data_IF_104289270364
#
_entry.id   IF_104289270364
#
_cell.length_a   1.000
_cell.length_b   1.000
_cell.length_c   1.000
_cell.angle_alpha   90.00
_cell.angle_beta   90.00
_cell.angle_gamma   90.00
#
_symmetry.space_group_name_H-M   'P 1'
#
loop_
_entity.id
_entity.type
_entity.pdbx_description
1 polymer ?
#
# COMPACT_ATOMS: atom_id res chain seq x y z
N UNK A 1 -3.79 13.50 22.17
CA UNK A 1 -2.04 14.25 21.42
C UNK A 1 -1.05 14.05 21.85
N UNK A 2 -0.05 13.21 21.45
CA UNK A 2 1.27 14.04 22.17
C UNK A 2 1.43 14.87 21.51
N UNK A 3 2.83 15.51 22.45
CA UNK A 3 3.42 16.72 22.20
C UNK A 3 4.61 17.00 22.59
N UNK A 4 5.92 17.41 21.47
CA UNK A 4 6.90 17.12 21.86
C UNK A 4 7.41 18.68 22.28
N UNK A 5 8.19 18.48 23.41
CA UNK A 5 8.60 19.91 23.96
C UNK A 5 10.32 20.13 23.94
N UNK A 6 10.59 20.66 23.02
CA UNK A 6 12.24 21.17 22.62
C UNK A 6 12.88 22.74 23.49
N UNK A 7 13.81 22.45 24.29
CA UNK A 7 14.32 23.35 24.93
C UNK A 7 15.69 23.20 23.88
N UNK A 8 15.77 25.09 23.25
CA UNK A 8 17.00 25.14 22.10
C UNK A 8 18.57 25.37 23.26
N UNK A 9 19.27 25.81 22.26
CA UNK A 9 20.86 26.25 22.92
C UNK A 9 21.66 24.79 22.94
N UNK A 10 21.25 23.40 22.60
CA UNK A 10 22.45 22.55 22.51
C UNK A 10 23.30 22.17 21.03
N UNK A 11 23.99 22.35 20.87
CA UNK A 11 24.23 22.01 19.73
C UNK A 11 24.13 20.66 19.13
N UNK A 12 23.90 19.52 18.65
CA UNK A 12 24.05 18.18 18.48
C UNK A 12 25.36 17.65 17.60
N UNK A 13 25.64 16.35 18.88
CA UNK A 13 26.79 15.68 18.17
C UNK A 13 26.56 14.26 18.03
N UNK A 14 27.24 13.71 17.22
CA UNK A 14 26.71 11.70 17.76
C UNK A 14 25.89 11.13 16.28
N UNK A 15 26.47 9.93 16.41
CA UNK A 15 25.86 9.12 15.19
C UNK A 15 24.36 8.52 15.76
N UNK A 16 24.14 8.34 14.80
CA UNK A 16 22.48 7.71 14.91
C UNK A 16 22.67 6.86 13.40
N UNK A 17 21.95 5.63 13.59
CA UNK A 17 21.24 4.57 12.67
C UNK A 17 20.15 4.87 11.58
N UNK A 18 20.50 4.98 10.65
CA UNK A 18 19.42 5.14 9.54
C UNK A 18 18.27 4.35 9.69
N UNK A 19 16.75 4.21 9.94
CA UNK A 19 15.79 2.96 9.33
C UNK A 19 15.49 2.95 7.96
N UNK A 20 14.73 1.84 7.62
CA UNK A 20 14.50 1.48 6.26
C UNK A 20 13.59 2.22 5.82
N UNK A 21 13.76 2.47 4.41
CA UNK A 21 12.62 3.29 3.65
C UNK A 21 11.60 3.36 3.61
N UNK A 22 10.71 4.12 4.30
CA UNK A 22 9.03 3.86 4.33
C UNK A 22 8.44 3.47 2.93
N UNK A 23 9.02 4.16 2.16
CA UNK A 23 8.43 4.20 0.81
C UNK A 23 8.81 3.54 0.04
N UNK A 24 9.70 2.68 -0.10
CA UNK A 24 9.89 1.41 -0.11
C UNK A 24 9.12 0.06 0.59
N UNK A 25 9.43 0.13 1.68
CA UNK A 25 8.52 -0.82 2.28
C UNK A 25 7.27 -0.85 1.96
N UNK A 26 6.44 0.42 2.22
CA UNK A 26 5.03 0.47 1.94
C UNK A 26 4.58 -0.98 0.57
N UNK A 27 5.53 -0.32 -0.91
CA UNK A 27 4.42 -1.15 -2.40
C UNK A 27 5.28 -2.40 -2.02
N UNK A 28 6.48 -2.78 -1.14
CA UNK A 28 7.31 -4.17 -0.75
C UNK A 28 5.96 -4.88 -0.21
N UNK A 29 5.25 -4.31 1.08
CA UNK A 29 4.04 -5.25 1.44
C UNK A 29 3.07 -5.39 0.74
N UNK A 30 2.77 -4.24 -0.19
CA UNK A 30 2.03 -4.73 -1.15
C UNK A 30 2.03 -5.62 -2.23
N UNK A 31 3.48 -5.78 -2.73
CA UNK A 31 3.84 -6.84 -3.53
C UNK A 31 3.89 -8.37 -3.00
N UNK A 32 3.94 -8.62 -1.69
CA UNK A 32 3.70 -9.44 -0.85
C UNK A 32 2.22 -10.44 -1.05
N UNK A 33 1.35 -9.94 -2.10
CA UNK A 33 0.18 -9.95 -1.90
C UNK A 33 0.31 -11.03 -3.58
N UNK A 34 1.38 -10.70 -4.25
CA UNK A 34 1.93 -11.58 -5.91
C UNK A 34 1.89 -13.14 -5.38
N UNK A 35 2.34 -13.84 -3.97
CA UNK A 35 2.82 -14.98 -3.62
C UNK A 35 1.90 -15.81 -2.71
N UNK A 36 1.30 -16.90 -3.00
CA UNK A 36 1.11 -17.57 -1.27
C UNK A 36 2.30 -18.42 -0.66
N UNK A 37 3.09 -17.93 -1.23
CA UNK A 37 4.53 -18.60 -0.39
C UNK A 37 5.03 -17.47 0.89
N UNK A 38 5.93 -17.89 1.47
CA UNK A 38 6.08 -16.97 2.86
C UNK A 38 6.91 -16.30 2.84
N UNK A 39 6.39 -14.65 2.89
CA UNK A 39 7.40 -13.39 3.18
C UNK A 39 8.14 -12.73 3.92
N UNK A 40 9.23 -12.71 4.12
CA UNK A 40 10.33 -12.20 4.84
C UNK A 40 10.80 -10.83 4.51
N UNK A 41 9.96 -10.00 5.38
CA UNK A 41 10.80 -8.57 5.12
C UNK A 41 11.51 -7.78 6.53
N UNK A 42 12.82 -7.52 6.38
CA UNK A 42 13.64 -7.25 6.91
C UNK A 42 14.11 -5.48 7.24
N UNK A 43 14.39 -4.84 7.83
CA UNK A 43 15.01 -3.44 7.87
C UNK A 43 13.68 -2.74 7.73
N UNK A 44 12.41 -3.26 8.31
CA UNK A 44 10.78 -2.67 8.40
C UNK A 44 11.19 -1.28 9.04
N UNK A 45 10.97 0.33 8.61
CA UNK A 45 10.73 1.10 10.00
C UNK A 45 9.56 1.21 10.64
N UNK A 46 9.48 1.04 12.13
CA UNK A 46 8.75 1.17 12.79
C UNK A 46 7.90 2.85 12.72
N UNK A 47 7.09 2.61 11.67
CA UNK A 47 5.96 3.97 11.71
C UNK A 47 4.60 3.67 11.31
N UNK A 48 3.64 4.96 11.66
CA UNK A 48 2.31 4.35 11.68
C UNK A 48 1.68 3.98 9.70
N UNK A 49 2.37 4.28 9.10
CA UNK A 49 2.06 4.00 7.78
C UNK A 49 2.52 2.16 7.56
N UNK A 50 3.64 2.05 8.09
CA UNK A 50 3.57 0.90 7.82
C UNK A 50 2.98 -0.05 9.03
N UNK A 51 2.32 0.31 10.05
CA UNK A 51 1.34 -0.21 10.93
C UNK A 51 -0.07 -0.30 10.18
N UNK A 52 -0.77 0.41 9.67
CA UNK A 52 -1.78 0.81 8.70
C UNK A 52 -1.50 -0.46 7.63
N UNK A 53 -0.91 0.04 6.72
CA UNK A 53 -0.53 -1.36 5.67
C UNK A 53 -0.36 -2.67 6.14
N UNK A 54 -0.17 -3.44 7.06
CA UNK A 54 0.11 -4.66 7.77
C UNK A 54 -1.36 -4.94 8.29
N UNK A 55 -2.14 -3.73 8.91
CA UNK A 55 -3.28 -3.61 9.12
C UNK A 55 -4.41 -4.26 7.90
N UNK A 56 -4.37 -3.39 6.84
CA UNK A 56 -4.96 -3.26 5.89
C UNK A 56 -4.17 -4.80 5.01
N UNK A 57 -3.62 -5.25 5.10
CA UNK A 57 -2.75 -6.77 4.48
C UNK A 57 -3.33 -8.09 5.74
N UNK A 58 -3.28 -7.58 6.52
CA UNK A 58 -4.21 -8.51 7.95
C UNK A 58 -6.12 -8.78 7.32
N UNK A 59 -6.32 -7.57 6.79
CA UNK A 59 -7.80 -7.57 6.57
C UNK A 59 -8.39 -8.49 5.64
N UNK A 60 -7.29 -8.36 4.68
CA UNK A 60 -7.42 -8.90 3.32
C UNK A 60 -7.53 -10.59 3.44
N UNK A 61 -6.79 -10.95 4.73
CA UNK A 61 -6.52 -12.46 5.12
C UNK A 61 -5.06 -12.81 5.93
N UNK A 62 -4.27 -11.91 5.41
CA UNK A 62 -2.72 -12.34 5.31
C UNK A 62 -2.52 -12.56 6.97
N UNK A 63 -1.83 -13.67 7.42
CA UNK A 63 -0.92 -14.10 8.42
C UNK A 63 0.32 -13.10 8.78
N UNK A 64 -0.08 -12.72 9.69
CA UNK A 64 1.73 -11.49 9.78
C UNK A 64 1.93 -11.79 10.67
N UNK A 65 3.52 -12.14 11.35
CA UNK A 65 4.06 -12.09 12.24
C UNK A 65 5.56 -10.69 12.43
N UNK A 66 5.72 -10.29 13.55
CA UNK A 66 6.72 -9.59 13.84
C UNK A 66 7.88 -10.17 14.44
N UNK A 67 8.68 -10.17 13.73
CA UNK A 67 9.87 -11.07 14.65
C UNK A 67 10.57 -9.91 15.38
N UNK A 68 11.74 -10.24 16.06
CA UNK A 68 12.47 -9.66 17.36
C UNK A 68 13.11 -8.46 17.19
N UNK A 69 13.63 -8.46 15.72
CA UNK A 69 14.51 -7.57 14.89
C UNK A 69 13.41 -6.45 13.89
N UNK A 70 12.28 -6.79 14.37
CA UNK A 70 11.49 -5.67 13.42
C UNK A 70 10.85 -5.91 11.98
N UNK A 71 11.54 -7.54 11.88
CA UNK A 71 10.87 -8.27 10.66
C UNK A 71 9.66 -8.55 10.59
N UNK A 72 9.19 -8.13 9.70
CA UNK A 72 7.94 -8.94 9.21
C UNK A 72 7.58 -10.14 8.15
N UNK A 73 7.00 -11.33 8.82
CA UNK A 73 7.14 -12.41 8.02
C UNK A 73 5.57 -12.46 7.82
N UNK A 74 4.82 -12.64 6.26
CA UNK A 74 3.51 -12.61 5.70
C UNK A 74 3.51 -13.86 4.82
N UNK A 75 2.46 -14.43 5.35
CA UNK A 75 1.62 -15.45 4.65
C UNK A 75 0.23 -15.24 4.02
N UNK A 76 -0.13 -15.26 3.04
CA UNK A 76 -1.16 -15.06 1.90
C UNK A 76 -1.90 -16.19 1.72
N UNK A 77 -1.73 -17.45 2.00
CA UNK A 77 -2.36 -18.58 1.64
C UNK A 77 -3.80 -18.38 2.05
N UNK A 78 -4.58 -17.61 3.15
CA UNK A 78 -5.89 -17.44 3.24
C UNK A 78 -6.09 -16.35 3.05
N UNK A 79 -5.78 -15.43 1.83
CA UNK A 79 -6.33 -14.23 1.35
C UNK A 79 -7.65 -14.35 0.71
N UNK A 80 -8.45 -13.67 1.13
CA UNK A 80 -10.03 -14.22 1.28
C UNK A 80 -11.01 -13.17 0.77
N UNK A 81 -10.18 -12.21 1.16
CA UNK A 81 -11.29 -10.18 1.30
C UNK A 81 -10.55 -9.44 0.49
N UNK A 82 -11.24 -9.10 -1.13
CA UNK A 82 -10.68 -8.21 -1.79
C UNK A 82 -10.57 -6.61 -1.54
N UNK A 83 -11.39 -6.16 -0.26
CA UNK A 83 -11.84 -4.95 -0.20
C UNK A 83 -11.02 -3.78 0.09
N UNK A 84 -10.75 -3.24 0.27
CA UNK A 84 -9.71 -2.37 0.96
C UNK A 84 -10.84 -0.91 1.83
N UNK A 85 -11.15 -0.77 2.85
CA UNK A 85 -12.34 -0.06 3.20
C UNK A 85 -11.71 1.24 3.54
N UNK A 86 -12.61 2.27 3.44
CA UNK A 86 -12.55 3.65 3.87
C UNK A 86 -11.97 3.88 4.98
N UNK A 87 -12.30 3.18 5.95
CA UNK A 87 -11.24 4.02 7.11
C UNK A 87 -10.19 3.65 7.17
N UNK A 88 -9.19 2.47 6.47
CA UNK A 88 -7.59 2.41 6.18
C UNK A 88 -7.63 3.38 4.86
N UNK A 89 -7.92 3.54 3.90
CA UNK A 89 -7.75 3.89 2.76
C UNK A 89 -7.41 5.47 3.43
N UNK A 90 -8.40 6.10 3.83
CA UNK A 90 -8.81 7.42 4.50
C UNK A 90 -7.55 7.77 5.66
N UNK A 91 -7.11 6.87 6.03
CA UNK A 91 -6.05 7.07 7.16
C UNK A 91 -4.63 7.27 6.09
N UNK A 92 -4.75 6.42 5.03
CA UNK A 92 -3.40 6.38 4.78
C UNK A 92 -3.41 6.35 3.08
N UNK A 93 -3.12 7.05 1.69
CA UNK A 93 -3.40 6.96 0.55
C UNK A 93 -2.79 6.03 0.12
N UNK A 94 -1.47 5.84 0.06
CA UNK A 94 -1.00 4.60 -0.18
C UNK A 94 -1.52 3.34 -0.31
N UNK A 95 -2.60 2.74 0.66
CA UNK A 95 -3.26 1.65 0.40
C UNK A 95 -4.23 1.60 -1.03
N UNK A 96 -3.90 2.67 -1.80
CA UNK A 96 -4.22 2.34 -3.50
C UNK A 96 -3.21 1.04 -3.56
N UNK A 97 -1.94 0.97 -3.45
CA UNK A 97 -0.57 -0.21 -3.89
C UNK A 97 -1.21 -1.46 -3.89
N UNK A 98 -2.07 -2.19 -3.11
CA UNK A 98 -2.90 -3.54 -2.65
C UNK A 98 -3.54 -3.23 -4.08
N UNK A 99 -4.33 -2.73 -4.98
CA UNK A 99 -4.82 -2.84 -6.80
C UNK A 99 -4.10 -3.28 -7.35
N UNK A 100 -3.30 -3.42 -7.53
CA UNK A 100 -1.93 -3.93 -8.34
C UNK A 100 -1.97 -5.42 -8.74
N UNK A 101 -1.40 -6.15 -7.29
CA UNK A 101 -1.44 -7.28 -6.86
C UNK A 101 -2.38 -8.04 -6.59
N UNK A 102 -4.06 -7.57 -6.14
CA UNK A 102 -5.17 -7.69 -5.48
C UNK A 102 -5.29 -8.33 -6.91
N UNK A 103 -5.69 -7.48 -8.46
CA UNK A 103 -6.11 -7.35 -9.09
C UNK A 103 -5.86 -8.64 -10.24
N UNK A 104 -4.29 -8.51 -9.98
CA UNK A 104 -3.30 -9.36 -10.83
C UNK A 104 -3.28 -10.82 -10.87
N UNK A 105 -3.73 -11.39 -9.19
CA UNK A 105 -3.50 -12.60 -9.16
C UNK A 105 -4.80 -12.79 -8.80
N UNK A 106 -5.66 -12.34 -7.71
CA UNK A 106 -7.16 -12.57 -7.58
C UNK A 106 -8.54 -12.23 -8.74
N UNK A 107 -7.42 -11.84 -9.14
CA UNK A 107 -8.64 -10.67 -10.31
C UNK A 107 -10.06 -10.20 -9.92
N UNK A 108 -10.14 -9.73 -9.04
CA UNK A 108 -10.64 -8.42 -8.64
C UNK A 108 -10.14 -7.67 -7.15
N UNK A 109 -10.90 -6.43 -7.39
CA UNK A 109 -10.56 -5.70 -6.22
C UNK A 109 -11.49 -4.53 -5.41
N UNK A 110 -12.27 -3.93 -5.06
CA UNK A 110 -12.79 -3.18 -4.30
C UNK A 110 -11.97 -2.03 -3.53
N UNK A 111 -11.18 -0.67 -4.02
CA UNK A 111 -10.74 0.21 -2.63
C UNK A 111 -11.28 1.28 -2.74
N UNK A 112 -11.57 1.71 -1.80
CA UNK A 112 -12.02 3.36 -1.63
C UNK A 112 -11.34 3.88 -2.22
N UNK A 113 -11.99 4.97 -2.80
CA UNK A 113 -11.48 6.37 -3.79
C UNK A 113 -10.51 7.43 -2.51
N UNK A 114 -9.41 7.19 -2.60
CA UNK A 114 -8.71 7.99 -1.49
C UNK A 114 -9.13 9.43 -1.75
N UNK A 115 -9.41 10.63 -0.77
CA UNK A 115 -10.26 11.72 -0.84
C UNK A 115 -9.02 12.65 -0.88
N UNK A 116 -9.57 13.62 -0.76
CA UNK A 116 -8.51 15.13 -0.89
C UNK A 116 -7.29 14.85 0.40
N UNK A 117 -6.09 15.12 -0.21
CA UNK A 117 -5.37 15.08 0.55
C UNK A 117 -4.97 16.86 0.91
N UNK A 118 -4.42 17.18 2.05
CA UNK A 118 -4.03 18.48 2.30
C UNK A 118 -3.02 19.18 1.68
N UNK A 119 -2.12 18.15 1.21
CA UNK A 119 -0.52 18.73 0.18
C UNK A 119 -0.98 19.46 -1.41
N UNK A 120 -2.28 18.60 -1.80
CA UNK A 120 -2.62 19.43 -3.31
C UNK A 120 -3.03 17.79 -3.67
N UNK A 121 -3.66 18.40 -5.25
CA UNK A 121 -4.34 17.48 -6.02
C UNK A 121 -2.69 16.33 -6.41
N UNK A 122 -3.47 15.38 -5.82
CA UNK A 122 -2.99 13.79 -5.89
C UNK A 122 -4.41 13.21 -7.09
N UNK A 123 -4.40 12.42 -7.92
CA UNK A 123 -5.13 11.80 -8.74
C UNK A 123 -4.37 10.37 -8.69
N UNK A 124 -5.44 9.66 -8.72
CA UNK A 124 -5.12 7.86 -9.10
C UNK A 124 -5.80 7.83 -10.40
N UNK A 125 -5.88 8.54 -11.25
CA UNK A 125 -6.37 8.38 -12.54
C UNK A 125 -5.10 7.33 -13.76
N UNK A 126 -4.07 7.76 -13.27
CA UNK A 126 -3.09 6.75 -13.90
C UNK A 126 -2.86 5.49 -13.77
N UNK A 127 -3.03 5.15 -12.27
CA UNK A 127 -3.45 4.02 -11.89
C UNK A 127 -4.69 2.94 -12.38
N UNK A 128 -5.66 3.73 -12.45
CA UNK A 128 -6.64 3.18 -13.49
C UNK A 128 -6.72 3.37 -14.61
N UNK A 129 -6.23 4.26 -15.26
CA UNK A 129 -5.64 3.85 -16.90
C UNK A 129 -4.63 3.19 -17.43
N UNK A 130 -4.05 2.78 -16.56
CA UNK A 130 -2.90 2.27 -16.64
C UNK A 130 -3.58 0.19 -16.70
N UNK A 131 -4.45 -0.48 -15.82
CA UNK A 131 -4.78 -1.41 -15.23
C UNK A 131 -5.67 -1.28 -16.43
N UNK A 132 -6.63 -0.33 -16.91
CA UNK A 132 -7.46 -0.75 -18.11
C UNK A 132 -6.81 -0.63 -19.52
N UNK A 133 -6.10 -0.05 -19.88
CA UNK A 133 -5.12 -0.65 -20.43
C UNK A 133 -4.35 -1.98 -21.00
N UNK A 134 -4.63 -2.65 -19.51
CA UNK A 134 -4.24 -4.41 -19.56
C UNK A 134 -5.31 -5.25 -19.44
N UNK A 135 -6.59 -4.52 -19.70
CA UNK A 135 -7.83 -5.27 -19.94
C UNK A 135 -8.44 -5.25 -18.74
N UNK A 136 -8.26 -4.73 -17.60
CA UNK A 136 -9.11 -4.40 -16.31
C UNK A 136 -10.19 -3.49 -16.63
N UNK A 137 -11.50 -4.30 -16.14
CA UNK A 137 -12.68 -3.59 -16.35
C UNK A 137 -12.89 -2.57 -14.88
N UNK A 138 -13.01 -1.56 -14.69
CA UNK A 138 -12.73 -0.47 -13.79
C UNK A 138 -14.09 0.31 -13.60
N UNK A 139 -14.72 -0.03 -12.73
CA UNK A 139 -15.84 1.06 -12.36
C UNK A 139 -15.86 1.99 -10.98
N UNK A 140 -16.21 3.17 -11.51
CA UNK A 140 -16.13 4.31 -9.97
C UNK A 140 -17.76 4.36 -9.84
N UNK A 141 -18.05 4.01 -8.31
CA UNK A 141 -19.08 4.44 -8.06
C UNK A 141 -18.82 3.96 -6.32
N UNK A 142 -20.39 4.79 -6.19
CA UNK A 142 -20.02 5.03 -4.40
C UNK A 142 -18.75 5.33 -3.52
N UNK A 143 -18.38 5.76 -3.82
CA UNK A 143 -17.15 5.52 -3.02
C UNK A 143 -15.89 4.97 -3.18
N UNK A 144 -15.85 4.36 -4.06
CA UNK A 144 -15.13 2.67 -4.60
C UNK A 144 -14.93 2.89 -6.21
N UNK A 145 -13.27 2.22 -6.18
CA UNK A 145 -12.69 1.68 -7.34
C UNK A 145 -13.56 0.33 -7.30
N UNK A 146 -14.19 -0.31 -8.45
CA UNK A 146 -14.28 -1.68 -8.40
C UNK A 146 -13.22 -2.11 -9.68
N UNK A 147 -12.58 -2.94 -9.52
CA UNK A 147 -11.92 -3.75 -10.64
C UNK A 147 -11.86 -5.44 -11.25
N UNK A 148 -12.32 -5.75 -11.81
CA UNK A 148 -12.32 -6.69 -12.44
C UNK A 148 -11.62 -7.18 -13.47
N UNK A 149 -10.56 -8.22 -13.33
CA UNK A 149 -10.33 -8.87 -14.38
C UNK A 149 -9.94 -10.54 -14.74
N UNK A 150 -10.50 -10.95 -15.64
CA UNK A 150 -9.86 -12.74 -15.59
C UNK A 150 -8.08 -13.26 -15.57
N UNK A 151 -7.81 -11.97 -16.23
CA UNK A 151 -6.26 -12.03 -16.10
C UNK A 151 -6.16 -10.99 -16.94
N UNK A 152 -4.92 -10.35 -16.16
CA UNK A 152 -4.37 -9.05 -17.04
C UNK A 152 -3.43 -9.64 -18.29
N UNK A 153 -3.59 -8.74 -19.10
CA UNK A 153 -2.74 -8.86 -20.34
C UNK A 153 -1.69 -7.53 -20.85
N UNK A 154 -0.21 -8.44 -20.63
CA UNK A 154 0.63 -7.07 -21.50
C UNK A 154 0.55 -6.07 -22.23
N UNK A 155 0.90 -4.70 -21.86
CA UNK A 155 0.42 -4.12 -22.30
C UNK A 155 1.86 -2.85 -22.77
N UNK A 156 1.97 -1.87 -23.61
CA UNK A 156 2.30 -0.75 -23.36
C UNK A 156 1.95 0.57 -23.16
N UNK A 157 2.12 1.31 -22.06
CA UNK A 157 1.49 1.83 -21.26
C UNK A 157 2.82 3.35 -21.09
N UNK A 158 1.98 4.29 -21.19
CA UNK A 158 3.11 5.37 -21.34
C UNK A 158 2.40 6.57 -20.48
N UNK A 159 3.24 6.75 -18.84
CA UNK A 159 2.86 7.74 -17.88
C UNK A 159 2.87 9.40 -18.34
N UNK A 160 2.23 9.90 -18.73
CA UNK A 160 2.32 11.65 -18.44
C UNK A 160 1.50 11.84 -17.57
N UNK A 161 1.54 12.70 -16.64
CA UNK A 161 3.06 12.71 -16.37
C UNK A 161 3.50 11.69 -15.45
N UNK A 162 4.56 11.51 -15.09
CA UNK A 162 6.01 11.07 -14.36
C UNK A 162 4.27 10.69 -12.76
N UNK A 163 4.20 10.00 -12.34
CA UNK A 163 3.52 9.20 -11.24
C UNK A 163 4.36 8.87 -9.74
N UNK A 164 3.61 9.72 -9.03
CA UNK A 164 4.26 9.04 -7.61
C UNK A 164 3.10 8.83 -6.73
N UNK A 165 3.35 7.36 -5.79
CA UNK A 165 2.46 7.26 -4.58
C UNK A 165 2.55 8.38 -3.48
#
# INVERSE_FOLDING_TARGET
MDKILVRGGRPLKGTIPISGAKNATLPILAASLLTTGHVHLSNVPHLRDVTTMLELLGQHGSAITIDEKLGVEIDNARVNNFTAPYDLVATMRASILVMGPLLARYGQTDISLPGGCAIGSRPVNLHIQGLRAMGADIELGGGYIRARAKRLVGTRFTFDPVTVT
#
